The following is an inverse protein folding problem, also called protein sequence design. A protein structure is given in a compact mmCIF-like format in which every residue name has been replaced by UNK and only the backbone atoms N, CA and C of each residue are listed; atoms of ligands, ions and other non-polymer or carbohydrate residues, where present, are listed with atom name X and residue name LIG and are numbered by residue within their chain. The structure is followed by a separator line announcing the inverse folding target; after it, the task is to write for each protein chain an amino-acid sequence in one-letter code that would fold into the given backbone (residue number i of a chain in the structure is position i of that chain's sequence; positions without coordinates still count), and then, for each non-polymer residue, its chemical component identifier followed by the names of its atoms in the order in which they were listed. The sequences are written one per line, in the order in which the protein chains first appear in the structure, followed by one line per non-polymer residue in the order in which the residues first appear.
data_IF_305027985515
#
_entry.id   IF_305027985515
#
_cell.length_a   1.000
_cell.length_b   1.000
_cell.length_c   1.000
_cell.angle_alpha   90.00
_cell.angle_beta   90.00
_cell.angle_gamma   90.00
#
_symmetry.space_group_name_H-M   'P 1'
#
loop_
_entity.id
_entity.type
_entity.pdbx_description
1 polymer ?
#
# COMPACT_ATOMS: atom_id res chain seq x y z
N UNK A 1 -7.77 -4.80 6.75
CA UNK A 1 -6.53 -4.27 7.83
C UNK A 1 -6.36 -5.23 9.03
N UNK A 2 -5.52 -5.75 9.39
CA UNK A 2 -5.01 -7.11 10.37
C UNK A 2 -5.12 -6.24 11.87
N UNK A 3 -5.82 -6.93 12.59
CA UNK A 3 -5.41 -6.30 14.26
C UNK A 3 -4.33 -6.17 14.38
N UNK A 4 -3.40 -6.69 14.54
CA UNK A 4 -1.91 -6.68 14.14
C UNK A 4 -1.48 -5.43 13.82
N UNK A 5 -1.13 -5.10 12.68
CA UNK A 5 -1.07 -3.76 12.40
C UNK A 5 -1.18 -2.22 12.86
N UNK A 6 -2.79 -2.89 12.83
CA UNK A 6 -3.48 -1.70 13.60
C UNK A 6 -3.07 -1.39 15.17
N UNK A 7 -2.83 -2.46 15.90
CA UNK A 7 -2.20 -2.08 17.43
C UNK A 7 -0.71 -1.55 17.39
N UNK A 8 0.13 -1.95 16.59
CA UNK A 8 1.43 -1.79 16.56
C UNK A 8 1.33 -0.05 15.74
N UNK A 9 0.86 -0.24 14.45
CA UNK A 9 0.45 1.46 13.96
C UNK A 9 -0.07 2.24 15.73
N UNK A 10 -0.99 1.89 16.35
CA UNK A 10 -1.77 2.78 17.27
C UNK A 10 0.10 3.14 18.80
N UNK A 11 0.05 1.98 18.78
CA UNK A 11 1.29 1.97 19.75
C UNK A 11 2.36 3.18 19.63
N UNK A 12 2.98 2.90 18.11
CA UNK A 12 3.70 3.64 17.05
C UNK A 12 3.14 5.19 17.77
N UNK A 13 2.31 5.60 17.44
CA UNK A 13 1.68 6.77 17.36
C UNK A 13 1.51 7.37 18.30
N UNK A 14 1.05 6.83 19.65
CA UNK A 14 0.93 7.24 21.24
C UNK A 14 2.51 7.23 21.65
N UNK A 15 3.60 6.65 20.80
CA UNK A 15 4.65 7.08 21.44
C UNK A 15 4.95 8.78 20.64
N UNK A 16 4.17 9.46 19.92
CA UNK A 16 4.74 10.53 19.41
C UNK A 16 5.37 10.08 17.76
N UNK A 17 4.91 8.98 17.37
CA UNK A 17 5.59 8.58 15.87
C UNK A 17 4.06 8.97 14.84
N UNK A 18 4.52 9.23 13.26
CA UNK A 18 3.86 9.64 12.21
C UNK A 18 3.61 8.42 11.63
N UNK A 19 2.38 7.71 11.54
CA UNK A 19 2.37 6.50 10.95
C UNK A 19 1.01 6.69 9.93
N UNK A 20 1.76 5.68 9.19
CA UNK A 20 0.32 5.43 7.98
C UNK A 20 0.12 4.24 7.82
N UNK A 21 -1.07 3.84 7.81
CA UNK A 21 -1.90 2.30 6.98
C UNK A 21 -2.39 2.38 5.92
N UNK A 22 -2.24 1.11 5.13
CA UNK A 22 -2.59 1.10 4.00
C UNK A 22 -3.58 0.00 3.72
N UNK A 23 -4.49 -0.45 3.66
CA UNK A 23 -5.30 -1.77 3.16
C UNK A 23 -5.43 -2.05 2.04
N UNK A 24 -5.17 -3.27 1.66
CA UNK A 24 -5.18 -3.57 0.19
C UNK A 24 -6.59 -4.62 0.04
N UNK A 25 -7.06 -4.37 -1.17
CA UNK A 25 -8.09 -5.08 -0.86
C UNK A 25 -8.97 -5.77 -2.47
N UNK A 26 -7.97 -5.88 -2.98
CA UNK A 26 -8.78 -6.43 -4.84
C UNK A 26 -9.09 -7.81 -4.46
N UNK A 27 -10.21 -8.22 -4.69
CA UNK A 27 -10.47 -9.47 -4.63
C UNK A 27 -9.89 -10.50 -5.83
N UNK A 28 -9.86 -10.00 -6.82
CA UNK A 28 -9.21 -10.91 -8.08
C UNK A 28 -7.39 -11.97 -7.63
N UNK A 29 -6.68 -11.08 -7.22
CA UNK A 29 -5.40 -11.51 -5.89
C UNK A 29 -5.25 -11.06 -4.70
N UNK A 30 -5.91 -11.38 -3.54
CA UNK A 30 -6.07 -11.03 -2.49
C UNK A 30 -5.43 -12.22 -1.29
N UNK A 31 -4.61 -12.51 -2.22
CA UNK A 31 -3.70 -14.07 -1.28
C UNK A 31 -2.46 -12.90 -0.34
N UNK A 32 -2.05 -13.36 0.47
CA UNK A 32 -1.38 -12.67 1.37
C UNK A 32 -0.26 -12.75 0.27
N UNK A 33 0.78 -10.74 0.63
CA UNK A 33 1.75 -10.79 -0.32
C UNK A 33 1.46 -10.15 -1.61
N UNK A 34 0.15 -10.38 -2.18
CA UNK A 34 -0.22 -10.09 -3.68
C UNK A 34 0.26 -8.34 -3.82
N UNK A 35 -0.07 -7.68 -2.91
CA UNK A 35 0.06 -6.18 -3.25
C UNK A 35 1.47 -5.91 -3.15
N UNK A 36 2.46 -6.84 -2.89
CA UNK A 36 3.86 -6.78 -3.13
C UNK A 36 4.31 -6.52 -4.82
N UNK A 37 3.29 -7.51 -5.34
CA UNK A 37 3.51 -7.63 -6.95
C UNK A 37 3.79 -6.23 -7.65
N UNK A 38 2.14 -5.25 -7.35
CA UNK A 38 2.30 -4.16 -7.82
C UNK A 38 3.09 -3.42 -7.19
N UNK A 39 3.84 -3.18 -6.01
CA UNK A 39 4.41 -2.47 -5.05
C UNK A 39 6.13 -2.56 -6.17
N UNK A 40 6.68 -3.87 -6.39
CA UNK A 40 7.66 -4.13 -6.80
C UNK A 40 7.86 -4.45 -8.67
N UNK A 41 7.06 -4.24 -8.98
CA UNK A 41 6.63 -4.55 -10.36
C UNK A 41 7.20 -5.75 -10.53
N UNK A 42 6.64 -7.03 -9.98
CA UNK A 42 7.17 -8.34 -10.37
C UNK A 42 5.41 -8.83 -10.19
N UNK A 43 5.02 -9.17 -11.69
CA UNK A 43 3.89 -10.39 -11.46
C UNK A 43 4.06 -11.52 -12.61
N UNK A 44 3.18 -12.69 -11.99
CA UNK A 44 3.48 -13.90 -12.46
C UNK A 44 2.00 -13.83 -13.23
N UNK A 45 1.48 -12.78 -13.61
CA UNK A 45 -0.19 -12.79 -13.86
C UNK A 45 -0.27 -11.84 -15.05
N UNK A 46 -1.37 -11.31 -15.78
CA UNK A 46 -1.81 -10.68 -16.68
C UNK A 46 -2.64 -9.89 -16.16
N UNK A 47 -2.34 -8.10 -15.87
CA UNK A 47 -3.41 -7.45 -15.20
C UNK A 47 -4.44 -7.19 -15.88
N UNK A 48 -5.49 -6.81 -15.20
CA UNK A 48 -6.65 -6.53 -15.32
C UNK A 48 -6.62 -4.97 -15.56
N UNK A 49 -7.64 -3.87 -15.76
CA UNK A 49 -7.15 -2.80 -16.20
C UNK A 49 -7.10 -1.80 -14.81
N UNK A 50 -7.92 -2.39 -13.76
CA UNK A 50 -7.35 -1.69 -12.45
C UNK A 50 -5.70 -2.20 -11.89
N UNK A 51 -5.81 -3.31 -12.09
CA UNK A 51 -4.45 -3.84 -11.55
C UNK A 51 -3.95 -2.95 -12.55
N UNK A 52 -3.45 -2.49 -13.76
CA UNK A 52 -2.55 -1.79 -14.31
C UNK A 52 -2.34 -0.57 -13.85
N UNK A 53 -3.42 0.58 -13.34
CA UNK A 53 -3.62 1.41 -12.55
C UNK A 53 -2.46 1.04 -11.36
N UNK A 54 -2.83 0.02 -10.43
CA UNK A 54 -2.63 -0.17 -8.87
C UNK A 54 -0.72 -0.45 -9.55
N UNK A 55 -0.79 -1.09 -10.62
CA UNK A 55 1.29 -1.51 -11.11
C UNK A 55 1.66 0.29 -11.09
N UNK A 56 0.81 0.96 -11.65
CA UNK A 56 1.52 2.32 -11.23
C UNK A 56 1.62 3.08 -10.26
N UNK A 57 0.86 3.41 -9.49
CA UNK A 57 0.21 4.37 -8.16
C UNK A 57 0.85 3.67 -7.01
N UNK A 58 1.20 1.86 -7.08
CA UNK A 58 1.64 1.87 -5.79
C UNK A 58 3.16 1.99 -5.56
N UNK A 59 3.97 1.91 -6.77
CA UNK A 59 5.25 2.18 -6.25
C UNK A 59 5.57 3.65 -6.05
N UNK A 60 4.37 4.74 -6.79
CA UNK A 60 4.69 6.00 -6.47
C UNK A 60 4.19 6.32 -4.91
N UNK A 61 3.19 5.62 -4.69
CA UNK A 61 3.28 5.75 -2.35
C UNK A 61 4.49 5.47 -2.51
N UNK A 62 5.02 4.47 -2.58
CA UNK A 62 6.39 3.96 -1.52
C UNK A 62 7.43 5.25 -1.68
N UNK A 63 7.37 5.33 -2.81
CA UNK A 63 8.57 6.22 -3.45
C UNK A 63 8.71 7.21 -2.58
N UNK A 64 7.55 8.07 -3.06
CA UNK A 64 7.24 9.74 -2.09
C UNK A 64 7.20 9.45 -1.02
N UNK A 65 6.58 8.58 -0.03
CA UNK A 65 6.71 8.33 1.46
C UNK A 65 8.53 7.98 1.53
N UNK A 66 9.18 7.41 0.35
CA UNK A 66 10.23 6.57 1.16
C UNK A 66 10.78 8.42 1.20
N UNK A 67 10.98 9.20 0.15
CA UNK A 67 11.65 10.32 -0.38
C UNK A 67 11.26 11.44 0.71
N UNK A 68 9.79 11.81 0.83
CA UNK A 68 9.37 13.32 2.01
C UNK A 68 8.79 12.85 3.29
N UNK A 69 8.61 11.40 3.86
CA UNK A 69 8.56 10.94 5.22
C UNK A 69 6.23 10.99 4.92
N UNK A 70 6.37 11.52 3.76
CA UNK A 70 4.53 11.70 3.88
C UNK A 70 4.46 10.84 2.10
N UNK A 71 3.15 10.37 2.14
CA UNK A 71 2.31 9.32 1.21
C UNK A 71 2.00 10.47 0.32
N UNK A 72 2.13 10.07 -1.06
CA UNK A 72 1.68 10.89 -1.89
C UNK A 72 -0.56 11.08 -1.50
N UNK A 73 -0.54 12.81 -1.53
CA UNK A 73 -1.47 13.46 -1.86
C UNK A 73 -2.67 12.88 -2.94
N UNK A 74 -3.49 11.77 -2.80
CA UNK A 74 -4.51 12.12 -4.08
C UNK A 74 -4.45 11.06 -4.89
N UNK A 75 -6.10 9.74 -4.53
CA UNK A 75 -5.73 8.95 -5.83
C UNK A 75 -7.67 8.92 -5.29
N UNK A 76 -7.91 9.53 -4.63
CA UNK A 76 -9.44 9.52 -4.59
C UNK A 76 -10.19 10.69 -4.44
N UNK A 77 -10.57 11.38 -5.25
CA UNK A 77 -11.13 12.84 -5.40
C UNK A 77 -12.44 12.31 -5.91
#
# INVERSE_FOLDING_TARGET
MFLSSYVIGHKMREAGGKVYLYSYANPRHSEHTDDLSYIMGVHEFEHDPNEAVLAVIYPKFFVDFAKTGKPRKGLLT
#
